data_IF_814130593121
#
_entry.id   IF_814130593121
#
_cell.length_a   1.000
_cell.length_b   1.000
_cell.length_c   1.000
_cell.angle_alpha   90.00
_cell.angle_beta   90.00
_cell.angle_gamma   90.00
#
_symmetry.space_group_name_H-M   'P 1'
#
loop_
_entity.id
_entity.type
_entity.pdbx_description
1 polymer ?
#
# COMPACT_ATOMS: atom_id res chain seq x y z
N UNK A 1 -11.75 -9.94 -18.60
CA UNK A 1 -10.46 -9.32 -17.67
C UNK A 1 -11.16 -8.20 -17.33
N UNK A 2 -11.50 -7.39 -17.86
CA UNK A 2 -11.81 -6.02 -17.80
C UNK A 2 -12.41 -4.92 -16.77
N UNK A 3 -13.65 -5.71 -16.35
CA UNK A 3 -14.10 -5.83 -14.91
C UNK A 3 -13.25 -5.80 -14.08
N UNK A 4 -12.09 -6.56 -13.81
CA UNK A 4 -11.44 -7.19 -12.70
C UNK A 4 -10.62 -5.90 -12.69
N UNK A 5 -9.66 -5.89 -13.49
CA UNK A 5 -8.97 -4.82 -13.85
C UNK A 5 -9.49 -2.93 -13.27
N UNK A 6 -10.54 -2.87 -13.56
CA UNK A 6 -11.22 -1.52 -13.12
C UNK A 6 -11.70 -2.13 -11.92
N UNK A 7 -12.04 -2.88 -10.97
CA UNK A 7 -12.92 -3.59 -9.69
C UNK A 7 -11.26 -3.35 -8.78
N UNK A 8 -10.07 -3.85 -9.03
CA UNK A 8 -8.68 -3.92 -8.51
C UNK A 8 -8.35 -2.07 -8.19
N UNK A 9 -8.06 -1.26 -9.70
CA UNK A 9 -7.96 0.05 -9.58
C UNK A 9 -8.82 0.45 -8.60
N UNK A 10 -10.40 0.16 -8.61
CA UNK A 10 -10.73 1.43 -8.00
C UNK A 10 -10.41 0.94 -6.24
N UNK A 11 -10.83 -0.53 -5.96
CA UNK A 11 -10.03 -1.26 -4.52
C UNK A 11 -8.69 0.01 -4.61
N UNK A 12 -7.65 -0.21 -5.13
CA UNK A 12 -5.99 0.26 -5.00
C UNK A 12 -6.56 1.56 -4.62
N UNK A 13 -6.76 2.78 -5.83
CA UNK A 13 -7.42 3.91 -5.56
C UNK A 13 -8.29 4.60 -4.53
N UNK A 14 -9.57 3.84 -4.14
CA UNK A 14 -10.33 4.28 -3.26
C UNK A 14 -9.49 3.80 -1.50
N UNK A 15 -8.68 2.79 -1.34
CA UNK A 15 -7.89 2.37 -0.08
C UNK A 15 -7.07 4.01 -0.13
N UNK A 16 -6.04 4.13 -1.26
CA UNK A 16 -4.99 5.05 -0.73
C UNK A 16 -6.00 5.79 -0.49
N UNK A 17 -6.61 6.63 -1.16
CA UNK A 17 -7.52 8.15 -0.56
C UNK A 17 -8.12 7.90 0.48
N UNK A 18 -8.57 6.92 1.18
CA UNK A 18 -9.22 7.00 2.47
C UNK A 18 -7.46 7.20 3.51
N UNK A 19 -6.53 5.94 3.11
CA UNK A 19 -5.44 6.30 3.88
C UNK A 19 -4.61 7.68 4.01
N UNK A 20 -4.51 8.61 2.81
CA UNK A 20 -4.66 9.81 2.15
C UNK A 20 -5.04 10.51 3.36
N UNK A 21 -6.34 10.40 3.32
CA UNK A 21 -7.55 11.53 3.87
C UNK A 21 -7.23 11.19 5.68
N UNK A 22 -6.84 10.08 5.90
CA UNK A 22 -6.84 9.66 7.88
C UNK A 22 -5.69 10.12 7.77
N UNK A 23 -4.72 10.00 7.01
CA UNK A 23 -3.03 10.45 7.17
C UNK A 23 -3.11 11.82 7.83
N UNK A 24 -3.25 12.80 7.09
CA UNK A 24 -3.89 14.21 7.05
C UNK A 24 -4.86 14.46 8.44
N UNK A 25 -5.76 13.78 8.58
CA UNK A 25 -6.91 14.17 9.75
C UNK A 25 -6.42 13.88 10.88
N UNK A 26 -5.96 12.36 11.00
CA UNK A 26 -5.36 11.83 12.65
C UNK A 26 -4.97 13.21 13.44
N UNK A 27 -4.07 14.26 12.68
CA UNK A 27 -3.60 14.91 14.18
C UNK A 27 -4.68 15.83 14.83
N UNK A 28 -5.75 15.98 13.61
CA UNK A 28 -6.97 16.95 14.03
C UNK A 28 -8.13 16.43 15.03
N UNK A 29 -8.34 14.85 14.69
CA UNK A 29 -9.98 14.43 15.65
C UNK A 29 -9.22 12.85 16.41
N UNK A 30 -7.88 12.85 16.23
CA UNK A 30 -7.48 11.83 17.44
C UNK A 30 -6.74 12.43 18.47
N UNK A 31 -7.15 12.26 20.06
CA UNK A 31 -6.74 12.57 21.19
C UNK A 31 -5.39 12.07 21.89
N UNK A 32 -4.61 10.84 20.58
CA UNK A 32 -3.62 9.70 20.87
C UNK A 32 -3.81 8.75 21.79
N UNK A 33 -5.48 8.55 21.80
CA UNK A 33 -5.84 7.22 22.71
C UNK A 33 -5.19 5.69 21.77
N UNK A 34 -5.02 5.14 22.51
CA UNK A 34 -4.33 3.36 22.02
C UNK A 34 -5.45 3.01 20.71
N UNK A 35 -6.91 3.25 21.39
CA UNK A 35 -7.45 2.63 20.62
C UNK A 35 -8.15 3.76 19.18
N UNK A 36 -7.96 2.81 18.19
CA UNK A 36 -7.97 3.54 16.80
C UNK A 36 -8.76 2.75 15.84
N UNK A 37 -10.40 2.59 16.01
CA UNK A 37 -11.28 1.84 15.25
C UNK A 37 -11.25 1.97 14.13
N UNK A 38 -11.08 3.34 13.24
CA UNK A 38 -11.49 3.72 12.28
C UNK A 38 -9.74 2.74 11.37
N UNK A 39 -9.01 3.15 11.89
CA UNK A 39 -7.67 2.31 11.55
C UNK A 39 -7.33 0.61 11.43
N UNK A 40 -8.22 0.14 12.47
CA UNK A 40 -8.48 -1.13 12.37
C UNK A 40 -9.34 -1.50 11.05
N UNK A 41 -10.41 -0.77 10.37
CA UNK A 41 -11.04 -1.15 9.52
C UNK A 41 -10.37 -0.95 7.99
N UNK A 42 -9.21 0.36 8.03
CA UNK A 42 -8.34 0.70 6.66
C UNK A 42 -7.53 -0.75 6.83
N UNK A 43 -6.84 -0.97 7.86
CA UNK A 43 -5.66 -1.84 7.21
C UNK A 43 -6.21 -3.13 6.98
N UNK A 44 -7.20 -4.35 7.50
CA UNK A 44 -7.79 -4.82 6.44
C UNK A 44 -8.00 -4.69 4.93
N UNK A 45 -8.26 -3.29 4.79
CA UNK A 45 -8.37 -2.74 3.33
C UNK A 45 -7.17 -2.50 2.52
N UNK A 46 -6.00 -2.22 3.46
CA UNK A 46 -4.65 -1.82 3.04
C UNK A 46 -4.07 -3.51 3.00
N UNK A 47 -4.26 -4.52 3.58
CA UNK A 47 -3.25 -5.67 3.32
C UNK A 47 -3.88 -6.26 2.31
N UNK A 48 -5.01 -6.13 1.77
CA UNK A 48 -5.42 -6.66 0.73
C UNK A 48 -5.09 -5.71 -0.65
N UNK A 49 -5.32 -4.50 -0.59
CA UNK A 49 -4.53 -3.31 -1.72
C UNK A 49 -3.28 -3.76 -1.80
N UNK A 50 -2.14 -3.82 -0.54
CA UNK A 50 -0.52 -4.36 -0.68
C UNK A 50 -0.53 -5.86 -1.78
N UNK A 51 -1.38 -6.40 -1.16
CA UNK A 51 -1.29 -7.82 -1.98
C UNK A 51 -1.44 -7.67 -3.33
N UNK A 52 -3.11 -6.99 -3.70
CA UNK A 52 -2.81 -6.39 -4.66
C UNK A 52 -2.18 -6.26 -5.80
N UNK A 53 -1.38 -5.31 -4.87
CA UNK A 53 -0.09 -3.93 -6.07
C UNK A 53 1.30 -5.17 -5.77
N UNK A 54 1.37 -5.71 -5.19
CA UNK A 54 2.26 -6.63 -5.48
C UNK A 54 2.29 -7.67 -6.44
N UNK A 55 0.86 -8.62 -6.45
CA UNK A 55 0.47 -9.44 -7.64
C UNK A 55 0.77 -8.76 -9.04
N UNK A 56 0.32 -7.35 -8.95
CA UNK A 56 0.40 -6.75 -10.45
C UNK A 56 1.13 -6.35 -10.45
N UNK A 57 2.09 -5.92 -10.13
CA UNK A 57 3.41 -5.46 -10.16
C UNK A 57 4.52 -6.71 -10.44
N UNK A 58 4.24 -7.59 -10.06
CA UNK A 58 5.23 -8.48 -10.27
C UNK A 58 4.75 -9.27 -11.00
N UNK A 59 3.50 -9.57 -11.83
CA UNK A 59 2.94 -9.87 -13.36
C UNK A 59 4.08 -9.04 -14.35
N UNK A 60 3.23 -7.95 -13.97
CA UNK A 60 4.17 -7.04 -14.87
C UNK A 60 5.60 -6.61 -15.24
N UNK A 61 6.43 -6.60 -14.00
CA UNK A 61 8.28 -6.97 -13.70
C UNK A 61 8.25 -8.97 -15.06
N UNK A 62 7.37 -9.61 -14.61
CA UNK A 62 7.80 -10.64 -15.59
C UNK A 62 7.38 -10.30 -17.26
N UNK A 63 6.73 -9.64 -17.14
CA UNK A 63 6.21 -9.37 -18.65
C UNK A 63 7.18 -8.98 -19.25
N UNK A 64 7.98 -7.66 -18.34
CA UNK A 64 9.22 -7.20 -19.13
C UNK A 64 10.39 -7.89 -19.46
N UNK A 65 10.12 -9.07 -18.63
CA UNK A 65 11.14 -9.64 -19.18
C UNK A 65 11.40 -10.45 -20.48
N UNK A 66 10.49 -10.48 -21.04
CA UNK A 66 10.06 -11.32 -22.46
C UNK A 66 10.19 -10.31 -23.79
N UNK A 67 10.32 -9.40 -23.30
CA UNK A 67 11.03 -7.95 -24.21
C UNK A 67 11.81 -7.05 -24.43
N UNK A 68 12.59 -6.64 -25.35
CA UNK A 68 13.74 -5.23 -25.10
C UNK A 68 12.64 -3.70 -25.02
N UNK A 69 12.29 -3.66 -23.46
CA UNK A 69 11.38 -2.75 -23.54
C UNK A 69 12.50 -1.24 -23.09
N UNK A 70 11.96 -0.38 -23.47
CA UNK A 70 12.49 1.17 -23.20
C UNK A 70 12.44 1.47 -22.10
N UNK A 71 13.74 2.11 -21.96
CA UNK A 71 14.83 2.24 -20.50
C UNK A 71 13.92 2.83 -19.37
N UNK A 72 12.93 3.74 -20.02
CA UNK A 72 12.04 4.48 -18.51
C UNK A 72 11.07 3.70 -18.40
N UNK A 73 10.61 2.53 -19.17
CA UNK A 73 9.27 2.01 -18.67
C UNK A 73 10.17 0.68 -17.64
N UNK A 74 11.45 0.27 -18.25
CA UNK A 74 11.85 -0.90 -17.49
C UNK A 74 12.20 -0.64 -15.78
N UNK A 75 12.16 1.34 -16.00
CA UNK A 75 12.71 1.71 -14.27
C UNK A 75 11.23 2.10 -13.88
N UNK A 76 10.49 2.29 -14.36
CA UNK A 76 9.00 2.69 -13.78
C UNK A 76 8.56 1.11 -12.92
N UNK A 77 8.37 0.08 -13.71
CA UNK A 77 7.85 -1.18 -13.70
C UNK A 77 8.86 -1.48 -12.04
N UNK A 78 9.97 -1.62 -12.62
CA UNK A 78 11.54 -2.01 -11.24
C UNK A 78 10.57 -1.13 -9.93
N UNK A 79 10.38 -0.13 -10.22
CA UNK A 79 10.03 1.09 -8.65
C UNK A 79 9.07 0.72 -8.46
N UNK A 80 7.69 0.01 -9.30
CA UNK A 80 6.51 -0.30 -8.75
C UNK A 80 6.61 -1.74 -8.23
N UNK A 81 7.75 -2.81 -8.59
CA UNK A 81 7.73 -3.84 -8.15
C UNK A 81 8.59 -3.83 -6.91
N UNK A 82 9.46 -3.47 -7.34
CA UNK A 82 10.48 -3.30 -5.34
C UNK A 82 9.56 -2.43 -4.37
N UNK A 83 8.88 -1.12 -5.10
CA UNK A 83 7.88 -0.78 -3.76
C UNK A 83 7.44 -1.41 -3.17
N UNK A 84 6.40 -2.31 -4.21
CA UNK A 84 5.59 -3.14 -3.70
C UNK A 84 5.57 -4.20 -2.55
N UNK A 85 7.05 -4.47 -2.99
CA UNK A 85 7.50 -5.68 -2.11
C UNK A 85 8.05 -5.32 -0.75
N UNK A 86 8.84 -3.77 -0.87
CA UNK A 86 9.30 -3.01 0.41
C UNK A 86 7.82 -3.06 1.18
N UNK A 87 6.46 -2.11 0.39
CA UNK A 87 5.35 -1.92 1.41
C UNK A 87 4.81 -3.12 2.02
N UNK A 88 4.75 -4.27 1.09
CA UNK A 88 4.14 -5.43 1.61
C UNK A 88 5.11 -6.26 2.58
N UNK A 89 6.60 -5.77 2.88
CA UNK A 89 7.42 -6.20 4.21
C UNK A 89 7.03 -5.20 4.89
N UNK A 90 7.00 -4.37 4.95
CA UNK A 90 6.81 -3.03 5.96
C UNK A 90 5.40 -3.23 6.47
N UNK A 91 4.18 -3.22 5.71
CA UNK A 91 2.95 -3.05 6.41
C UNK A 91 2.56 -4.52 6.77
N UNK A 92 2.94 -5.40 6.55
CA UNK A 92 2.80 -6.88 7.01
C UNK A 92 3.65 -7.08 8.32
N UNK A 93 4.88 -6.57 8.68
CA UNK A 93 5.71 -6.57 9.61
C UNK A 93 4.48 -5.90 10.80
N UNK A 94 4.50 -4.58 10.73
CA UNK A 94 4.05 -3.76 11.24
C UNK A 94 2.06 -4.04 11.91
N UNK A 95 1.49 -4.47 10.79
CA UNK A 95 0.24 -4.87 11.13
C UNK A 95 -0.14 -5.92 11.84
N UNK A 96 1.36 -7.49 11.97
CA UNK A 96 1.23 -8.36 12.99
C UNK A 96 2.16 -8.34 14.28
N UNK A 97 2.46 -7.14 14.44
CA UNK A 97 3.05 -6.38 15.26
C UNK A 97 1.61 -6.51 16.38
N UNK A 98 0.93 -5.40 15.78
CA UNK A 98 -0.32 -4.98 16.07
C UNK A 98 -1.06 -5.62 16.71
N UNK A 99 -1.40 -7.09 16.05
CA UNK A 99 -2.16 -8.00 16.08
C UNK A 99 -1.75 -8.59 17.65
N UNK A 100 -0.51 -8.55 17.76
CA UNK A 100 0.69 -9.26 18.95
C UNK A 100 0.72 -8.16 19.90
N UNK A 101 -0.08 -7.28 20.97
CA UNK A 101 0.37 -6.27 21.72
C UNK A 101 1.48 -6.82 23.04
N UNK A 102 1.16 -8.73 23.56
CA UNK A 102 1.95 -8.87 24.39
C UNK A 102 3.72 -8.88 24.03
N UNK A 103 3.59 -8.98 22.66
CA UNK A 103 5.15 -8.94 22.34
C UNK A 103 6.31 -7.41 22.41
N UNK A 104 5.62 -6.46 23.06
CA UNK A 104 5.92 -5.26 23.67
C UNK A 104 7.00 -5.20 24.18
N UNK A 105 8.38 -4.78 24.26
CA UNK A 105 9.64 -4.40 25.09
C UNK A 105 9.39 -2.91 24.72
N UNK A 106 9.44 -2.08 26.05
CA UNK A 106 8.59 -0.30 25.93
C UNK A 106 9.68 0.72 25.43
N UNK A 107 10.15 -0.08 24.06
CA UNK A 107 11.33 0.73 22.96
C UNK A 107 10.10 0.85 22.10
N UNK A 108 9.20 0.30 21.98
CA UNK A 108 8.76 -0.28 20.59
C UNK A 108 7.47 0.72 20.35
N UNK A 109 6.75 1.72 21.45
CA UNK A 109 6.00 2.71 21.24
C UNK A 109 6.53 4.05 20.48
N UNK A 110 7.67 3.84 20.94
CA UNK A 110 8.14 5.54 20.12
C UNK A 110 8.41 5.38 18.62
N UNK A 111 8.82 3.43 18.32
CA UNK A 111 9.52 3.80 17.11
C UNK A 111 7.76 3.84 16.07
N UNK A 112 6.68 3.71 16.59
CA UNK A 112 5.36 4.05 15.66
C UNK A 112 5.23 5.09 15.19
N UNK A 113 5.41 6.07 16.05
CA UNK A 113 5.23 7.83 15.50
C UNK A 113 5.94 7.96 14.15
N UNK A 114 7.02 7.25 14.21
CA UNK A 114 7.90 8.06 12.47
C UNK A 114 7.09 6.56 11.43
N UNK A 115 7.01 5.01 11.83
CA UNK A 115 6.69 3.97 11.52
C UNK A 115 5.22 3.75 10.45
N UNK A 116 4.34 4.04 10.67
CA UNK A 116 3.43 3.79 10.29
C UNK A 116 2.59 5.58 9.78
N UNK A 117 2.81 6.56 10.00
CA UNK A 117 3.14 7.72 8.64
C UNK A 117 3.97 7.21 7.56
N UNK A 118 5.52 7.10 7.28
CA UNK A 118 5.78 6.48 6.65
C UNK A 118 5.40 5.11 5.55
N UNK A 119 5.20 4.54 5.85
CA UNK A 119 3.95 3.19 5.71
C UNK A 119 2.99 3.42 4.74
N UNK A 120 2.38 4.32 5.42
CA UNK A 120 1.04 5.19 4.95
C UNK A 120 1.20 5.63 3.72
N UNK A 121 2.38 6.61 3.82
CA UNK A 121 2.70 7.70 2.83
C UNK A 121 2.90 6.53 1.53
N UNK A 122 4.07 5.81 2.24
CA UNK A 122 4.38 4.67 1.06
C UNK A 122 3.45 3.69 0.02
N UNK A 123 2.32 3.07 1.42
CA UNK A 123 0.83 2.94 0.71
C UNK A 123 0.11 3.68 -0.06
N UNK A 124 -0.02 4.67 0.06
CA UNK A 124 -0.71 5.99 -1.04
C UNK A 124 -0.31 5.85 -2.32
N UNK A 125 1.48 6.09 -2.21
CA UNK A 125 1.69 6.26 -3.73
C UNK A 125 1.95 4.92 -4.44
N UNK A 126 2.31 4.01 -3.86
CA UNK A 126 2.45 2.88 -4.20
C UNK A 126 0.86 2.59 -5.21
N UNK A 127 0.08 2.34 -4.13
CA UNK A 127 -1.40 1.82 -4.03
C UNK A 127 -2.26 2.91 -5.64
N UNK A 128 -1.53 4.30 -5.68
CA UNK A 128 -2.40 5.18 -6.74
C UNK A 128 -1.43 4.48 -7.82
N UNK A 129 0.07 4.57 -7.95
CA UNK A 129 0.78 4.58 -8.77
C UNK A 129 0.09 2.82 -9.77
N UNK A 130 0.06 2.01 -9.13
CA UNK A 130 -0.52 0.64 -9.91
C UNK A 130 -2.00 0.76 -9.63
N UNK A 131 -2.59 1.38 -9.19
CA UNK A 131 -4.12 1.88 -9.39
C UNK A 131 -4.42 2.01 -10.69
N UNK A 132 -4.14 3.46 -10.99
CA UNK A 132 -3.59 4.93 -12.16
C UNK A 132 -3.47 3.77 -13.19
N UNK A 133 -2.22 2.74 -12.87
CA UNK A 133 -1.60 1.94 -14.15
C UNK A 133 -2.92 1.15 -14.84
N UNK A 134 -3.31 0.25 -13.65
CA UNK A 134 -3.83 -1.01 -14.17
C UNK A 134 -5.66 -0.18 -14.44
N UNK A 135 -5.89 1.14 -14.09
CA UNK A 135 -7.16 2.10 -14.54
C UNK A 135 -6.79 2.19 -16.11
N UNK A 136 -5.53 2.70 -16.69
CA UNK A 136 -5.13 2.95 -18.06
C UNK A 136 -5.33 1.79 -18.54
N UNK A 137 -5.04 0.77 -18.47
CA UNK A 137 -4.86 -0.90 -19.20
C UNK A 137 -6.28 -0.99 -19.43
N UNK A 138 -7.31 -0.50 -18.78
CA UNK A 138 -8.79 -0.82 -18.96
C UNK A 138 -9.42 -0.08 -19.83
N UNK A 139 -8.77 1.02 -20.25
CA UNK A 139 -9.72 2.38 -21.21
C UNK A 139 -9.52 1.81 -22.51
N UNK A 140 -9.07 0.87 -22.94
CA UNK A 140 -8.82 0.07 -24.58
C UNK A 140 -9.43 -0.96 -24.93
#
# INVERSE_FOLDING_TARGET
MELVKRLLAVLLVATAVAVAVNLILTPVYHDGSPDYPVWEVINWFMAASTLVALVVSSLRWRDLGSGEPATLESVGVSVLFYGSIVLTMLFFWGWIWTLNPDSETGEAVTSHVIYFPLVDSLFVVVALAVGRHLWSESGD
#
